data_IF_817614771122
#
_entry.id   IF_817614771122
#
_cell.length_a   1.000
_cell.length_b   1.000
_cell.length_c   1.000
_cell.angle_alpha   90.00
_cell.angle_beta   90.00
_cell.angle_gamma   90.00
#
_symmetry.space_group_name_H-M   'P 1'
#
loop_
_entity.id
_entity.type
_entity.pdbx_description
1 polymer ?
#
# COMPACT_ATOMS: atom_id res chain seq x y z
N UNK A 1 57.73 11.53 50.09
CA UNK A 1 57.87 11.08 48.35
C UNK A 1 56.47 10.78 48.36
N UNK A 2 55.81 10.77 47.05
CA UNK A 2 54.80 10.57 46.50
C UNK A 2 54.44 10.93 45.30
N UNK A 3 54.61 10.61 44.05
CA UNK A 3 54.98 10.66 42.66
C UNK A 3 53.67 11.42 42.00
N UNK A 4 54.12 12.33 41.34
CA UNK A 4 53.23 13.02 39.87
C UNK A 4 52.88 11.54 38.75
N UNK A 5 51.48 11.96 38.70
CA UNK A 5 51.18 12.19 37.44
C UNK A 5 50.02 12.37 36.79
N UNK A 6 50.15 13.59 36.37
CA UNK A 6 49.25 14.52 35.46
C UNK A 6 49.04 14.08 33.69
N UNK A 7 47.97 13.77 33.59
CA UNK A 7 47.48 13.78 31.98
C UNK A 7 46.45 13.00 31.53
N UNK A 8 46.00 14.05 30.47
CA UNK A 8 44.85 13.28 29.18
C UNK A 8 43.63 13.18 29.77
N UNK A 9 42.83 14.75 29.95
CA UNK A 9 41.17 14.44 29.00
C UNK A 9 41.57 13.73 27.53
N UNK A 10 41.20 13.09 27.43
CA UNK A 10 40.29 11.91 26.24
C UNK A 10 39.29 12.38 26.08
N UNK A 11 38.65 13.67 25.98
CA UNK A 11 37.41 13.86 25.55
C UNK A 11 37.70 12.88 24.39
N UNK A 12 36.75 11.60 23.97
CA UNK A 12 36.67 10.71 22.91
C UNK A 12 34.63 11.33 22.81
N UNK A 13 35.15 11.82 21.43
CA UNK A 13 33.50 12.30 20.83
C UNK A 13 33.61 11.34 20.03
N UNK A 14 32.91 10.65 20.96
CA UNK A 14 32.39 9.17 19.68
C UNK A 14 31.31 10.02 18.75
N UNK A 15 31.63 10.24 17.77
CA UNK A 15 30.62 10.58 16.56
C UNK A 15 29.61 9.41 16.89
N UNK A 16 28.57 10.15 17.40
CA UNK A 16 27.27 9.03 16.74
C UNK A 16 26.33 9.69 15.60
N UNK A 17 27.34 8.62 14.37
CA UNK A 17 26.78 8.62 13.44
C UNK A 17 25.31 8.57 13.54
N UNK A 18 24.36 9.10 12.69
CA UNK A 18 22.66 8.43 12.72
C UNK A 18 22.87 8.00 11.41
N UNK A 19 23.26 6.15 12.23
CA UNK A 19 22.66 5.15 11.08
C UNK A 19 21.28 5.12 11.42
N UNK A 20 20.92 5.79 10.37
CA UNK A 20 19.41 5.69 10.18
C UNK A 20 18.54 5.01 10.81
N UNK A 21 18.32 4.80 12.17
CA UNK A 21 17.05 4.10 12.20
C UNK A 21 15.68 4.31 12.00
N UNK A 22 15.82 3.85 10.61
CA UNK A 22 14.31 3.50 10.28
C UNK A 22 13.77 2.30 10.30
N UNK A 23 13.66 1.94 11.58
CA UNK A 23 12.96 1.01 12.53
C UNK A 23 11.19 1.75 12.05
N UNK A 24 10.85 1.48 10.90
CA UNK A 24 9.49 1.89 10.86
C UNK A 24 8.91 0.66 10.94
N UNK A 25 8.39 0.36 12.13
CA UNK A 25 7.16 -0.85 12.06
C UNK A 25 5.56 -0.14 12.11
N UNK A 26 5.91 -0.44 10.25
CA UNK A 26 4.70 0.14 9.75
C UNK A 26 2.98 -1.50 9.68
N UNK A 27 2.33 -1.16 10.11
CA UNK A 27 1.48 -2.17 10.12
C UNK A 27 1.20 -2.63 8.80
N UNK A 28 1.78 -2.09 7.68
CA UNK A 28 1.48 -1.97 6.31
C UNK A 28 2.90 -2.11 5.96
N UNK A 29 3.03 -2.54 4.91
CA UNK A 29 3.98 -1.84 3.62
C UNK A 29 4.10 -1.09 2.72
N UNK A 30 2.91 -0.68 2.56
CA UNK A 30 3.29 0.35 1.80
C UNK A 30 1.40 0.74 1.54
N UNK A 31 1.81 1.53 0.25
CA UNK A 31 0.14 1.80 -0.31
C UNK A 31 -0.06 0.97 -1.32
N UNK A 32 -1.68 0.80 -1.95
CA UNK A 32 -1.67 0.05 -3.41
C UNK A 32 -1.65 0.67 -4.36
N UNK A 33 -1.13 0.46 -5.46
CA UNK A 33 -1.06 1.39 -6.61
C UNK A 33 -2.53 0.73 -6.98
N UNK A 34 -3.47 2.16 -7.68
CA UNK A 34 -4.44 1.33 -8.58
C UNK A 34 -4.48 2.05 -9.67
N UNK A 35 -5.36 1.79 -10.60
CA UNK A 35 -5.20 2.29 -12.31
C UNK A 35 -6.72 1.32 -12.17
N UNK A 36 -6.82 1.94 -14.18
CA UNK A 36 -8.35 1.34 -14.27
C UNK A 36 -7.53 0.52 -16.06
N UNK A 37 -8.38 -0.71 -15.71
CA UNK A 37 -7.57 -1.73 -16.89
C UNK A 37 -8.86 -2.16 -17.42
N UNK A 38 -9.27 -2.08 -18.53
CA UNK A 38 -10.92 -2.56 -18.90
C UNK A 38 -12.07 -1.78 -18.54
N UNK A 39 -11.72 -0.21 -18.04
CA UNK A 39 -12.64 0.44 -17.25
C UNK A 39 -13.11 0.12 -15.57
N UNK A 40 -12.39 -1.18 -15.20
CA UNK A 40 -12.69 -1.82 -13.58
C UNK A 40 -11.34 -0.76 -13.08
N UNK A 41 -11.06 -1.00 -11.82
CA UNK A 41 -10.09 -0.55 -10.52
C UNK A 41 -8.89 -2.07 -10.75
N UNK A 42 -7.73 -1.72 -10.83
CA UNK A 42 -6.67 -3.05 -10.89
C UNK A 42 -5.98 -2.65 -9.89
N UNK A 43 -5.46 -3.36 -9.29
CA UNK A 43 -4.85 -3.25 -8.08
C UNK A 43 -3.50 -4.14 -7.87
N UNK A 44 -2.44 -3.30 -7.78
CA UNK A 44 -1.10 -3.90 -7.25
C UNK A 44 -0.78 -3.18 -6.12
N UNK A 45 0.70 -4.27 -5.97
CA UNK A 45 1.83 -3.38 -4.79
C UNK A 45 2.09 -2.65 -5.41
N UNK A 46 3.29 -1.92 -4.93
CA UNK A 46 4.43 -0.84 -5.38
C UNK A 46 5.43 -1.26 -5.58
N UNK A 47 6.05 -0.97 -6.56
CA UNK A 47 7.23 -1.64 -6.74
C UNK A 47 8.49 -1.56 -5.46
N UNK A 48 8.40 -2.19 -4.83
CA UNK A 48 9.79 -2.53 -3.53
C UNK A 48 10.69 -2.91 -4.21
N UNK A 49 11.83 -2.30 -3.73
CA UNK A 49 13.70 -2.72 -3.93
C UNK A 49 13.79 -4.05 -3.23
N UNK A 50 13.37 -4.20 -1.80
CA UNK A 50 13.17 -5.30 -1.01
C UNK A 50 12.73 -6.76 -1.47
N UNK A 51 11.94 -6.69 -2.23
CA UNK A 51 10.96 -7.67 -3.48
C UNK A 51 11.89 -8.33 -3.97
N UNK A 52 13.15 -7.62 -4.37
CA UNK A 52 14.07 -8.16 -5.55
C UNK A 52 14.84 -9.72 -4.55
N UNK A 53 14.36 -9.53 -3.87
CA UNK A 53 14.99 -10.83 -2.61
C UNK A 53 14.31 -11.80 -2.31
N UNK A 54 12.69 -11.73 -2.74
CA UNK A 54 11.94 -13.23 -1.99
C UNK A 54 11.14 -12.82 -3.40
N UNK A 55 10.52 -14.22 -3.39
CA UNK A 55 9.78 -13.86 -4.26
C UNK A 55 8.20 -14.17 -3.92
N UNK A 56 7.73 -12.86 -3.69
CA UNK A 56 6.17 -13.04 -3.49
C UNK A 56 5.42 -13.46 -4.67
N UNK A 57 3.75 -13.94 -3.61
CA UNK A 57 3.07 -14.77 -5.05
C UNK A 57 1.68 -13.49 -4.43
N UNK A 58 0.31 -13.25 -5.04
CA UNK A 58 -1.07 -13.02 -4.76
C UNK A 58 -1.33 -13.91 -3.23
N UNK A 59 -1.69 -13.28 -2.22
CA UNK A 59 -2.01 -14.19 -1.23
C UNK A 59 -3.79 -13.73 -0.97
N UNK A 60 -4.01 -12.24 -0.98
CA UNK A 60 -5.69 -11.86 -0.74
C UNK A 60 -5.89 -10.57 -1.42
N UNK A 61 -7.18 -10.27 -1.95
CA UNK A 61 -7.48 -8.99 -1.73
C UNK A 61 -9.04 -9.07 -1.02
N UNK A 62 -8.71 -7.19 -0.33
CA UNK A 62 -10.38 -7.50 0.07
C UNK A 62 -10.27 -5.85 -0.27
N UNK A 63 -11.90 -5.63 -0.69
CA UNK A 63 -12.63 -4.27 -1.00
C UNK A 63 -13.61 -4.03 -0.11
N UNK A 64 -13.97 -2.86 0.41
CA UNK A 64 -14.97 -2.40 1.47
C UNK A 64 -15.43 -1.21 0.71
N UNK A 65 -16.77 -1.01 1.47
CA UNK A 65 -16.96 0.63 2.01
C UNK A 65 -16.15 1.40 2.64
N UNK A 66 -15.76 2.39 2.17
CA UNK A 66 -14.17 2.28 3.64
C UNK A 66 -14.65 3.09 4.91
N UNK A 67 -16.69 3.09 5.00
CA UNK A 67 -17.18 3.66 6.31
C UNK A 67 -17.50 1.99 6.78
N UNK A 68 -17.41 0.96 6.11
CA UNK A 68 -17.92 -0.34 6.14
C UNK A 68 -17.11 -1.31 6.84
N UNK A 69 -17.47 -2.44 7.80
CA UNK A 69 -16.75 -3.46 7.85
C UNK A 69 -16.72 -4.39 7.04
N UNK A 70 -17.59 -4.68 6.08
CA UNK A 70 -18.03 -5.70 5.28
C UNK A 70 -17.59 -5.78 4.06
N UNK A 71 -17.05 -6.49 3.55
CA UNK A 71 -16.35 -6.33 2.15
C UNK A 71 -17.45 -6.65 0.97
N UNK A 72 -17.41 -6.10 0.22
CA UNK A 72 -18.04 -5.71 -1.35
C UNK A 72 -17.43 -6.48 -2.11
N UNK A 73 -16.04 -6.97 -2.09
CA UNK A 73 -15.11 -8.21 -3.10
C UNK A 73 -14.31 -8.60 -1.93
N UNK A 74 -13.99 -10.18 -1.97
CA UNK A 74 -13.13 -10.96 -1.54
C UNK A 74 -12.83 -12.07 -1.85
N UNK A 75 -11.13 -11.81 -2.59
CA UNK A 75 -10.68 -13.11 -2.92
C UNK A 75 -9.47 -13.27 -2.78
N UNK A 76 -8.72 -14.33 -2.31
CA UNK A 76 -7.99 -15.40 -1.70
C UNK A 76 -7.52 -16.90 -2.78
N UNK A 77 -6.04 -16.19 -1.66
CA UNK A 77 -5.49 -18.13 -2.62
C UNK A 77 -6.01 -19.20 -1.54
N UNK A 78 -6.50 -20.21 -1.18
CA UNK A 78 -6.40 -21.47 -0.41
C UNK A 78 -5.07 -21.74 0.09
N UNK A 79 -4.86 -22.27 1.53
CA UNK A 79 -3.36 -22.74 2.31
C UNK A 79 -2.78 -23.46 1.36
N UNK A 80 -3.47 -24.59 0.41
CA UNK A 80 -2.88 -25.82 -0.11
C UNK A 80 -3.15 -25.38 -1.27
N UNK A 81 -3.08 -24.13 -2.16
CA UNK A 81 -2.92 -24.12 -3.57
C UNK A 81 -1.74 -25.00 -4.48
N UNK A 82 -2.75 -25.62 -4.90
CA UNK A 82 -1.15 -26.41 -6.27
C UNK A 82 -0.87 -24.98 -6.90
N UNK A 83 -1.51 -23.96 -7.31
CA UNK A 83 -1.27 -22.62 -8.05
C UNK A 83 -0.82 -21.88 -7.60
N UNK A 84 0.00 -20.92 -7.02
CA UNK A 84 -0.32 -19.25 -6.88
C UNK A 84 0.06 -18.58 -7.74
N UNK A 85 -0.84 -17.72 -7.53
CA UNK A 85 -0.55 -16.50 -9.19
C UNK A 85 0.43 -15.56 -8.88
N UNK A 86 0.83 -15.12 -9.37
CA UNK A 86 2.17 -14.15 -9.65
C UNK A 86 1.72 -13.13 -8.76
N UNK A 87 3.13 -12.26 -8.41
CA UNK A 87 2.71 -11.10 -7.49
C UNK A 87 2.41 -9.92 -8.85
N UNK A 88 1.53 -9.54 -7.98
CA UNK A 88 0.68 -8.04 -8.68
C UNK A 88 1.32 -7.15 -8.28
N UNK A 89 2.59 -6.84 -8.87
CA UNK A 89 3.70 -5.74 -8.92
C UNK A 89 3.79 -4.70 -9.45
N UNK A 90 3.30 -4.70 -10.65
CA UNK A 90 3.05 -3.95 -11.42
C UNK A 90 1.50 -3.64 -12.56
N UNK A 91 1.13 -2.60 -13.47
CA UNK A 91 0.15 -2.34 -13.73
C UNK A 91 -0.25 -3.49 -14.42
N UNK A 92 0.56 -4.03 -15.57
CA UNK A 92 0.65 -5.47 -16.45
C UNK A 92 -0.45 -6.45 -15.55
N UNK A 93 0.19 -6.30 -14.22
CA UNK A 93 0.29 -7.96 -13.36
C UNK A 93 -1.12 -7.84 -12.32
N UNK A 94 -1.33 -6.36 -12.44
CA UNK A 94 -2.65 -6.07 -11.27
C UNK A 94 -3.55 -7.08 -11.01
N UNK A 95 -4.36 -6.85 -10.24
CA UNK A 95 -5.81 -7.92 -10.14
C UNK A 95 -7.19 -6.86 -10.10
N UNK A 96 -7.75 -7.08 -10.93
CA UNK A 96 -9.12 -6.37 -11.43
C UNK A 96 -10.00 -6.86 -10.62
N UNK A 97 -10.81 -5.44 -10.43
CA UNK A 97 -11.50 -5.73 -9.39
C UNK A 97 -13.09 -6.71 -10.01
N UNK A 98 -13.00 -7.72 -9.10
CA UNK A 98 -14.45 -8.63 -9.55
C UNK A 98 -13.37 -9.83 -10.44
N UNK A 99 -12.12 -10.17 -10.31
CA UNK A 99 -10.99 -11.34 -11.50
C UNK A 99 -10.70 -11.68 -10.27
N UNK A 100 -10.98 -12.65 -9.99
CA UNK A 100 -9.98 -13.88 -9.64
C UNK A 100 -9.22 -14.42 -9.86
N UNK A 101 -7.50 -14.50 -9.81
CA UNK A 101 -6.38 -14.29 -10.47
C UNK A 101 -6.50 -16.70 -10.44
N UNK A 102 -5.71 -17.23 -11.76
CA UNK A 102 -5.64 -18.33 -11.30
C UNK A 102 -5.23 -19.04 -9.88
N UNK A 103 -6.08 -19.82 -9.50
CA UNK A 103 -5.78 -20.57 -8.34
C UNK A 103 -6.31 -19.65 -7.25
N UNK A 104 -6.54 -18.30 -7.24
CA UNK A 104 -7.44 -17.59 -6.49
C UNK A 104 -9.00 -18.31 -6.12
N UNK A 105 -9.93 -17.90 -5.32
CA UNK A 105 -11.11 -18.11 -5.27
C UNK A 105 -11.85 -16.81 -4.47
N UNK A 106 -12.98 -16.72 -4.84
CA UNK A 106 -13.88 -15.57 -4.56
C UNK A 106 -14.67 -16.18 -3.54
N UNK A 107 -14.46 -15.31 -1.92
CA UNK A 107 -15.33 -15.55 -0.84
C UNK A 107 -16.87 -14.68 -1.20
N UNK A 108 -16.89 -13.50 -1.37
CA UNK A 108 -17.55 -11.91 -1.63
C UNK A 108 -17.67 -11.97 -2.78
N UNK A 109 -18.83 -12.74 -3.48
CA UNK A 109 -18.79 -12.18 -5.45
C UNK A 109 -18.23 -10.48 -5.05
N UNK A 110 -18.29 -10.13 -6.16
CA UNK A 110 -18.07 -8.33 -6.76
C UNK A 110 -19.09 -7.45 -6.96
N UNK A 111 -19.77 -6.54 -6.13
CA UNK A 111 -20.56 -5.57 -6.50
C UNK A 111 -20.21 -4.34 -7.02
N UNK A 112 -21.27 -3.58 -7.88
CA UNK A 112 -21.00 -2.72 -8.64
C UNK A 112 -20.23 -1.18 -7.68
N UNK A 113 -19.22 -0.89 -8.69
CA UNK A 113 -18.12 -0.16 -7.94
C UNK A 113 -19.35 1.16 -8.10
N UNK A 114 -19.92 2.24 -7.60
CA UNK A 114 -20.47 3.67 -7.51
C UNK A 114 -19.51 4.90 -7.57
N UNK A 115 -19.80 5.89 -8.40
CA UNK A 115 -19.15 6.67 -8.24
C UNK A 115 -19.03 8.18 -7.29
N UNK A 116 -17.81 8.01 -6.94
CA UNK A 116 -17.83 9.48 -5.78
C UNK A 116 -18.14 8.54 -4.11
N UNK A 117 -18.64 7.48 -4.56
CA UNK A 117 -18.36 6.49 -3.05
C UNK A 117 -16.19 6.01 -2.91
N UNK A 118 -16.37 6.34 -1.08
CA UNK A 118 -15.23 6.16 -1.11
C UNK A 118 -14.44 4.29 -0.72
N UNK A 119 -13.70 3.90 -0.92
CA UNK A 119 -13.61 2.53 -0.85
C UNK A 119 -11.96 2.02 -0.37
N UNK A 120 -11.55 1.24 0.60
CA UNK A 120 -10.73 0.87 0.81
C UNK A 120 -10.60 -0.65 0.13
N UNK A 121 -9.34 -0.89 -0.15
CA UNK A 121 -8.86 -2.04 -0.71
C UNK A 121 -7.00 -2.19 0.28
N UNK A 122 -7.59 -3.50 0.74
CA UNK A 122 -6.69 -4.56 1.21
C UNK A 122 -5.63 -5.23 0.04
N UNK A 123 -4.72 -5.62 0.08
CA UNK A 123 -3.79 -6.48 -0.83
C UNK A 123 -2.61 -7.19 -0.24
N UNK A 124 -2.85 -8.24 -0.01
CA UNK A 124 -1.68 -8.90 0.77
C UNK A 124 -0.82 -9.64 -0.57
N UNK A 125 0.70 -9.69 -0.08
CA UNK A 125 1.48 -10.54 -1.09
C UNK A 125 1.95 -12.05 0.01
N UNK A 126 2.26 -13.33 -0.32
CA UNK A 126 2.79 -13.49 0.84
C UNK A 126 3.67 -14.87 -0.15
N UNK A 127 4.80 -15.23 0.91
CA UNK A 127 5.79 -16.41 0.06
C UNK A 127 5.27 -17.89 0.68
N UNK A 128 4.57 -18.36 -0.07
CA UNK A 128 4.72 -19.95 0.13
C UNK A 128 5.61 -20.75 0.44
N UNK A 129 5.67 -21.59 1.50
CA UNK A 129 4.54 -22.28 2.28
C UNK A 129 4.62 -21.08 3.41
N UNK A 130 5.24 -20.13 3.49
CA UNK A 130 5.46 -19.35 4.64
C UNK A 130 4.67 -18.53 5.11
N UNK A 131 3.84 -18.49 6.37
CA UNK A 131 2.58 -18.01 7.00
C UNK A 131 3.39 -16.42 7.65
N UNK A 132 4.33 -15.97 7.39
CA UNK A 132 5.29 -15.08 8.37
C UNK A 132 5.56 -13.98 7.81
N UNK A 133 5.70 -14.17 6.38
CA UNK A 133 6.54 -13.48 5.10
C UNK A 133 5.18 -12.71 4.26
N UNK A 134 4.41 -12.16 5.22
CA UNK A 134 3.47 -11.26 4.26
C UNK A 134 3.61 -9.95 3.65
N UNK A 135 3.56 -8.93 3.11
CA UNK A 135 3.22 -8.11 2.38
C UNK A 135 2.23 -7.54 2.69
N UNK A 136 1.73 -6.35 2.96
CA UNK A 136 0.22 -5.64 3.18
C UNK A 136 0.19 -4.02 2.94
N UNK A 137 -0.68 -4.06 2.07
CA UNK A 137 -0.79 -3.08 1.19
C UNK A 137 -2.00 -2.54 1.28
N UNK A 138 -2.47 -0.93 1.62
CA UNK A 138 -4.21 -0.58 1.77
C UNK A 138 -4.15 0.66 0.97
N UNK A 139 -4.92 1.34 0.25
CA UNK A 139 -5.24 2.64 0.17
C UNK A 139 -6.69 2.89 -0.09
N UNK A 140 -6.98 3.77 0.32
CA UNK A 140 -8.20 4.51 -0.34
C UNK A 140 -8.73 5.12 -1.47
N UNK A 141 -9.56 4.72 -2.25
CA UNK A 141 -10.15 5.13 -3.50
C UNK A 141 -11.13 5.34 -3.53
N UNK A 142 -11.51 6.39 -4.98
CA UNK A 142 -13.02 6.61 -5.43
C UNK A 142 -12.54 6.38 -7.18
N UNK A 143 -14.34 5.89 -7.64
CA UNK A 143 -14.32 6.43 -8.79
C UNK A 143 -14.88 7.38 -9.24
N UNK A 144 -14.28 7.90 -10.33
CA UNK A 144 -14.93 9.80 -10.51
C UNK A 144 -15.27 10.13 -11.72
N UNK A 145 -15.54 10.53 -12.44
CA UNK A 145 -15.43 11.20 -14.24
C UNK A 145 -14.45 12.10 -13.57
N UNK A 146 -13.42 12.68 -14.85
CA UNK A 146 -12.61 13.62 -15.13
C UNK A 146 -13.73 14.33 -15.76
N UNK A 147 -13.12 15.93 -16.53
CA UNK A 147 -13.56 16.89 -17.36
C UNK A 147 -14.17 16.33 -18.48
N UNK A 148 -13.61 15.29 -19.45
CA UNK A 148 -14.04 14.19 -20.32
C UNK A 148 -15.24 13.25 -20.04
N UNK A 149 -15.81 13.03 -19.20
CA UNK A 149 -16.44 12.00 -18.67
C UNK A 149 -16.10 11.13 -19.10
N UNK A 150 -14.78 10.81 -18.58
CA UNK A 150 -13.97 9.23 -18.45
C UNK A 150 -13.48 9.15 -17.36
N UNK A 151 -13.53 7.73 -16.89
CA UNK A 151 -13.85 6.85 -15.38
C UNK A 151 -12.37 7.51 -15.09
N UNK A 152 -12.32 7.92 -13.72
CA UNK A 152 -10.97 7.96 -13.19
C UNK A 152 -10.95 7.50 -11.82
N UNK A 153 -9.79 6.32 -11.27
CA UNK A 153 -9.60 6.27 -10.00
C UNK A 153 -9.07 7.83 -9.25
N UNK A 154 -9.15 8.02 -8.14
CA UNK A 154 -8.78 9.39 -7.55
C UNK A 154 -8.64 8.66 -5.90
N UNK A 155 -7.86 9.27 -5.43
CA UNK A 155 -7.34 9.02 -3.33
C UNK A 155 -8.91 9.48 -3.50
N UNK A 156 -9.24 8.39 -2.03
CA UNK A 156 -10.06 8.79 -1.15
C UNK A 156 -9.25 9.52 -0.17
N UNK A 157 -9.79 10.43 0.87
CA UNK A 157 -9.09 10.89 2.41
C UNK A 157 -9.75 10.78 3.00
N UNK A 158 -9.63 10.54 4.89
CA UNK A 158 -10.00 10.69 5.82
C UNK A 158 -9.92 12.26 6.25
N UNK A 159 -11.36 12.86 6.56
CA UNK A 159 -11.10 14.27 7.41
C UNK A 159 -10.68 13.22 9.06
N UNK A 160 -9.64 13.57 9.82
CA UNK A 160 -9.12 13.26 10.94
C UNK A 160 -9.95 14.06 11.92
N UNK A 161 -10.49 14.79 11.96
CA UNK A 161 -11.47 15.79 12.89
C UNK A 161 -13.15 15.09 12.86
N UNK A 162 -13.45 15.07 11.29
CA UNK A 162 -14.52 14.04 11.52
C UNK A 162 -14.78 13.17 11.10
N UNK A 163 -13.93 12.34 11.07
CA UNK A 163 -13.65 11.15 10.54
C UNK A 163 -14.04 10.62 8.88
N UNK A 164 -14.86 12.02 8.37
CA UNK A 164 -15.41 11.53 7.43
C UNK A 164 -14.58 11.21 6.15
N UNK A 165 -14.63 10.60 4.92
CA UNK A 165 -14.15 9.98 3.80
C UNK A 165 -14.96 11.49 2.86
N UNK A 166 -14.02 11.58 2.38
CA UNK A 166 -14.33 12.44 1.22
C UNK A 166 -13.49 11.99 -0.54
N UNK A 167 -13.81 12.29 -1.42
CA UNK A 167 -13.06 11.82 -2.70
C UNK A 167 -12.24 12.98 -3.00
N UNK A 168 -11.10 12.56 -3.55
CA UNK A 168 -10.35 13.85 -4.34
C UNK A 168 -11.36 14.66 -5.72
N UNK A 169 -10.70 15.24 -5.91
CA UNK A 169 -11.00 15.78 -7.53
C UNK A 169 -9.30 15.59 -8.03
N UNK A 170 -9.71 15.12 -9.17
CA UNK A 170 -8.33 14.55 -10.51
C UNK A 170 -7.64 15.37 -10.01
N UNK A 171 -6.29 15.50 -10.22
CA UNK A 171 -5.03 16.52 -9.93
C UNK A 171 -4.99 17.21 -8.49
N UNK A 172 -6.02 16.56 -7.55
CA UNK A 172 -5.54 17.01 -6.43
C UNK A 172 -4.51 16.71 -5.66
N UNK A 173 -4.56 15.13 -5.61
CA UNK A 173 -3.08 14.35 -5.01
C UNK A 173 -2.10 15.03 -5.11
N UNK A 174 -1.71 15.16 -6.71
CA UNK A 174 -0.44 15.30 -7.11
C UNK A 174 -0.17 17.30 -6.44
N UNK A 175 -1.36 17.57 -6.51
CA UNK A 175 -1.12 19.14 -6.09
C UNK A 175 -0.58 19.15 -4.44
N UNK A 176 -1.27 17.98 -3.71
CA UNK A 176 -1.16 17.34 -2.29
C UNK A 176 0.55 17.58 -1.76
N UNK A 177 0.77 16.42 -3.18
CA UNK A 177 2.28 15.76 -2.49
C UNK A 177 3.08 17.05 -3.51
N UNK A 178 3.24 17.56 -4.38
CA UNK A 178 4.03 18.33 -4.44
C UNK A 178 4.11 19.77 -3.48
N UNK A 179 3.27 19.99 -2.29
CA UNK A 179 3.22 20.92 -1.63
C UNK A 179 3.64 20.40 -0.21
N UNK A 180 4.23 19.31 0.00
CA UNK A 180 4.52 18.75 1.28
C UNK A 180 5.84 18.28 0.41
N UNK A 181 6.74 18.08 -0.69
CA UNK A 181 7.47 17.82 -1.14
C UNK A 181 8.83 18.96 -1.20
N UNK A 182 7.89 20.14 -1.85
CA UNK A 182 8.59 21.77 -1.48
C UNK A 182 8.92 22.23 -0.16
N UNK A 183 7.72 21.75 0.50
CA UNK A 183 7.62 22.38 2.64
C UNK A 183 9.10 21.53 3.34
N UNK A 184 9.16 19.77 2.62
CA UNK A 184 10.11 19.30 3.21
C UNK A 184 11.37 19.00 2.68
N UNK A 185 11.34 18.64 1.50
CA UNK A 185 12.29 18.54 0.26
C UNK A 185 12.71 17.11 -0.09
N UNK A 186 12.81 16.88 -1.28
CA UNK A 186 12.95 15.67 -1.39
C UNK A 186 13.99 14.89 -0.98
N UNK A 187 14.20 13.91 -0.07
CA UNK A 187 15.30 13.46 0.67
C UNK A 187 15.42 12.17 -0.63
#
# INVERSE_FOLDING_TARGET
>A
MLRSCPSRVFAVLLCAWPLGARAMSSIRDGLVTIHLRNGHACFSSPEDPATKHFKYYFGFVHVYVADRPEPIWDAYVPDKSAVYPANPDSAEKCIEYGVAPPGAVTKVEPRALALDIPYSVFLACTIPPSRGHDRKYMTEFCLRRDDQGQPVVVEAVRNVDTGEYRCLKPGEAEKRRSFWDRLFGRH
#
